data_IF_583614354806
#
_entry.id   IF_583614354806
#
_cell.length_a   1.000
_cell.length_b   1.000
_cell.length_c   1.000
_cell.angle_alpha   90.00
_cell.angle_beta   90.00
_cell.angle_gamma   90.00
#
_symmetry.space_group_name_H-M   'P 1'
#
loop_
_entity.id
_entity.type
_entity.pdbx_description
1 polymer ?
#
# COMPACT_ATOMS: atom_id res chain seq x y z
N UNK A 1 66.93 -1.17 -12.04
CA UNK A 1 65.88 -0.57 -12.20
C UNK A 1 64.30 -1.22 -11.57
N UNK A 2 64.37 -1.27 -10.61
CA UNK A 2 62.82 -1.23 -9.72
C UNK A 2 61.46 -1.09 -10.34
N UNK A 3 60.89 -1.91 -10.77
CA UNK A 3 59.70 -1.87 -10.98
C UNK A 3 58.48 -1.55 -10.18
N UNK A 4 58.17 -0.36 -10.09
CA UNK A 4 56.84 -0.34 -8.98
C UNK A 4 55.52 -0.96 -9.78
N UNK A 5 55.16 -2.29 -9.20
CA UNK A 5 53.41 -2.43 -9.28
C UNK A 5 52.88 -1.72 -8.60
N UNK A 6 51.97 -1.07 -8.83
CA UNK A 6 50.71 -0.34 -8.71
C UNK A 6 49.46 -1.25 -8.39
N UNK A 7 49.76 -1.97 -7.00
CA UNK A 7 48.21 -2.30 -7.15
C UNK A 7 46.87 -1.75 -7.33
N UNK A 8 46.33 -2.00 -7.73
CA UNK A 8 44.76 -1.47 -8.08
C UNK A 8 44.13 -1.98 -6.87
N UNK A 9 43.44 -1.32 -6.17
CA UNK A 9 42.53 -1.32 -5.21
C UNK A 9 41.67 -1.71 -6.20
N UNK A 10 40.37 -2.80 -4.79
CA UNK A 10 39.63 -3.22 -5.46
C UNK A 10 38.48 -2.47 -5.44
N UNK A 11 37.53 -2.15 -6.64
CA UNK A 11 36.56 -1.07 -6.77
C UNK A 11 35.57 -1.82 -6.15
N UNK A 12 35.43 -1.39 -4.85
CA UNK A 12 34.08 -1.85 -3.89
C UNK A 12 32.69 -1.24 -4.77
N UNK A 13 32.20 -2.54 -5.27
CA UNK A 13 31.24 -1.95 -6.09
C UNK A 13 29.61 -1.46 -5.05
N UNK A 14 29.04 0.28 -5.32
CA UNK A 14 28.55 0.73 -4.34
C UNK A 14 27.08 0.06 -3.82
N UNK A 15 26.96 -0.48 -2.83
CA UNK A 15 25.82 -0.84 -2.33
C UNK A 15 24.52 0.31 -2.84
N UNK A 16 23.46 -1.21 -3.69
CA UNK A 16 22.09 -0.48 -4.03
C UNK A 16 21.59 -0.80 -2.82
N UNK A 17 20.19 0.63 -3.39
CA UNK A 17 19.38 0.98 -2.12
C UNK A 17 17.84 0.05 -2.76
N UNK A 18 17.28 -1.00 -2.27
CA UNK A 18 16.44 -1.72 -2.79
C UNK A 18 15.30 -1.42 -2.36
N UNK A 19 14.09 -1.04 -3.16
CA UNK A 19 12.89 -0.45 -2.53
C UNK A 19 11.95 -1.75 -3.27
N UNK A 20 11.02 -1.66 -2.17
CA UNK A 20 9.60 -2.20 -2.50
C UNK A 20 8.42 -1.42 -2.40
N UNK A 21 6.86 -2.52 -2.67
CA UNK A 21 6.17 -2.41 -2.19
C UNK A 21 4.83 -3.25 -2.27
N UNK A 22 4.07 -3.19 -1.52
CA UNK A 22 2.83 -4.17 -1.57
C UNK A 22 2.11 -4.48 -2.87
N UNK A 23 1.73 -5.82 -3.86
CA UNK A 23 1.41 -5.41 -5.00
C UNK A 23 -0.17 -4.67 -5.16
N UNK A 24 -0.60 -4.18 -4.68
CA UNK A 24 -1.85 -3.82 -4.36
C UNK A 24 -3.03 -2.95 -5.11
N UNK A 25 -1.89 -3.23 -6.81
CA UNK A 25 -2.50 -2.87 -8.05
C UNK A 25 -2.06 -3.54 -9.00
N UNK A 26 -2.24 -2.82 -10.48
CA UNK A 26 -1.59 -3.94 -11.59
C UNK A 26 -0.44 -4.11 -11.54
N UNK A 27 0.53 -5.26 -12.05
CA UNK A 27 1.61 -4.92 -11.95
C UNK A 27 2.65 -4.01 -12.96
N UNK A 28 2.08 -3.83 -13.93
CA UNK A 28 2.52 -3.08 -14.90
C UNK A 28 2.72 -1.53 -14.11
N UNK A 29 1.62 -0.99 -13.94
CA UNK A 29 1.15 0.21 -13.20
C UNK A 29 2.35 0.48 -12.14
N UNK A 30 2.74 -0.81 -11.48
CA UNK A 30 3.42 -0.37 -10.14
C UNK A 30 4.68 -1.17 -10.75
N UNK A 31 5.07 -1.29 -11.76
CA UNK A 31 6.94 -1.20 -11.96
C UNK A 31 7.27 -0.28 -12.78
N UNK A 32 6.12 0.32 -13.59
CA UNK A 32 6.37 2.21 -13.94
C UNK A 32 6.53 3.13 -13.14
N UNK A 33 5.33 3.05 -11.82
CA UNK A 33 5.57 3.98 -10.89
C UNK A 33 6.84 3.95 -9.94
N UNK A 34 7.14 2.62 -9.12
CA UNK A 34 8.57 2.30 -8.77
C UNK A 34 10.00 2.52 -9.49
N UNK A 35 9.56 1.93 -11.11
CA UNK A 35 10.66 2.62 -11.77
C UNK A 35 10.99 4.28 -11.54
N UNK A 36 10.13 4.76 -12.04
CA UNK A 36 10.27 5.87 -12.38
C UNK A 36 10.47 6.83 -10.71
N UNK A 37 10.11 6.42 -10.15
CA UNK A 37 10.60 6.39 -8.75
C UNK A 37 11.94 6.39 -8.00
N UNK A 38 12.75 4.88 -8.19
CA UNK A 38 13.94 4.54 -8.36
C UNK A 38 14.66 5.54 -8.95
N UNK A 39 14.57 5.62 -10.18
CA UNK A 39 15.56 6.63 -11.23
C UNK A 39 15.45 8.28 -10.37
N UNK A 40 14.34 8.53 -9.77
CA UNK A 40 14.55 9.87 -9.17
C UNK A 40 15.15 9.83 -7.42
N UNK A 41 15.14 8.59 -6.63
CA UNK A 41 15.73 8.50 -5.62
C UNK A 41 16.96 8.71 -6.28
N UNK A 42 17.38 7.81 -6.81
CA UNK A 42 18.80 7.49 -7.55
C UNK A 42 19.77 8.61 -7.98
N UNK A 43 19.20 9.75 -8.42
CA UNK A 43 19.91 11.07 -8.76
C UNK A 43 19.85 11.71 -7.44
N UNK A 44 19.03 12.11 -6.64
CA UNK A 44 18.81 12.48 -5.06
C UNK A 44 19.45 11.89 -4.55
N UNK A 45 19.97 10.50 -3.63
CA UNK A 45 20.43 10.52 -3.11
C UNK A 45 21.73 10.14 -3.78
N UNK A 46 22.43 9.62 -4.60
CA UNK A 46 23.80 9.61 -5.44
C UNK A 46 24.05 8.28 -5.65
N UNK A 47 22.95 6.92 -4.86
CA UNK A 47 23.46 5.88 -5.07
C UNK A 47 22.39 5.04 -5.80
N UNK A 48 23.16 3.98 -6.47
CA UNK A 48 21.66 2.91 -7.16
C UNK A 48 20.55 2.30 -6.56
N UNK A 49 19.39 2.74 -7.01
CA UNK A 49 18.48 2.23 -6.81
C UNK A 49 17.30 1.80 -7.44
N UNK A 50 17.19 0.54 -6.88
CA UNK A 50 16.45 -1.00 -7.86
C UNK A 50 15.34 -0.71 -6.87
N UNK A 51 14.17 -1.20 -7.99
CA UNK A 51 12.74 -1.44 -7.54
C UNK A 51 13.07 -3.19 -7.82
N UNK A 52 12.90 -3.80 -6.53
CA UNK A 52 12.47 -5.04 -6.17
C UNK A 52 10.84 -5.90 -5.87
N UNK A 53 10.03 -6.20 -7.60
CA UNK A 53 8.75 -6.55 -7.13
C UNK A 53 8.49 -7.85 -5.92
N UNK A 54 7.05 -7.49 -5.45
CA UNK A 54 7.21 -9.28 -5.01
C UNK A 54 5.74 -9.94 -5.14
N UNK A 55 5.56 -10.85 -4.55
CA UNK A 55 4.37 -11.93 -5.75
C UNK A 55 3.38 -11.55 -4.61
N UNK A 56 3.01 -11.05 -3.27
CA UNK A 56 1.77 -10.65 -2.33
C UNK A 56 2.88 -9.76 -1.23
N UNK A 57 1.53 -9.24 -0.34
CA UNK A 57 1.28 -8.85 0.88
C UNK A 57 2.25 -9.21 1.45
N UNK A 58 2.14 -10.57 1.80
CA UNK A 58 3.07 -10.88 2.89
C UNK A 58 4.41 -11.53 2.59
N UNK A 59 4.85 -11.79 0.93
CA UNK A 59 6.34 -11.47 1.28
C UNK A 59 6.62 -10.40 0.85
N UNK A 60 6.10 -8.87 0.86
CA UNK A 60 6.23 -7.33 0.84
C UNK A 60 7.23 -7.72 2.20
N UNK A 61 6.43 -8.23 3.22
CA UNK A 61 6.58 -8.02 4.80
C UNK A 61 7.92 -8.99 5.55
N UNK A 62 7.74 -10.38 4.64
CA UNK A 62 9.05 -11.06 4.50
C UNK A 62 10.50 -10.69 4.18
N UNK A 63 10.32 -9.78 3.06
CA UNK A 63 11.77 -9.09 2.46
C UNK A 63 12.53 -8.23 2.82
N UNK A 64 11.60 -7.71 3.58
CA UNK A 64 12.10 -6.25 3.95
C UNK A 64 12.12 -6.94 5.56
N UNK A 65 11.54 -7.61 6.64
CA UNK A 65 12.27 -8.25 8.00
C UNK A 65 13.75 -9.23 7.17
N UNK A 66 13.83 -9.92 6.03
CA UNK A 66 15.22 -10.60 5.91
C UNK A 66 16.15 -9.70 5.22
N UNK A 67 15.58 -8.57 5.35
CA UNK A 67 17.16 -7.55 4.12
C UNK A 67 16.84 -7.59 2.27
N UNK A 68 16.24 -8.44 2.02
CA UNK A 68 16.15 -8.31 0.79
C UNK A 68 15.22 -7.08 0.07
N UNK A 69 14.81 -6.49 0.92
CA UNK A 69 13.98 -4.68 0.50
C UNK A 69 14.57 -4.01 1.84
N UNK A 70 14.72 -2.75 1.46
CA UNK A 70 15.64 -2.01 2.40
C UNK A 70 14.39 -0.52 2.35
N UNK A 71 13.55 0.01 1.50
CA UNK A 71 12.64 0.93 2.02
C UNK A 71 11.45 0.18 1.23
N UNK A 72 10.28 0.30 1.84
CA UNK A 72 8.96 -0.36 1.33
C UNK A 72 7.54 0.66 1.85
N UNK A 73 7.00 0.53 0.38
CA UNK A 73 5.69 1.47 -0.03
C UNK A 73 4.89 0.18 0.70
N UNK A 74 4.00 0.76 1.99
CA UNK A 74 3.15 -0.59 2.91
C UNK A 74 1.92 0.51 3.27
N UNK A 75 1.12 -0.95 3.43
CA UNK A 75 -0.68 -0.41 4.08
C UNK A 75 0.31 -0.06 5.39
N UNK A 76 -0.91 0.71 6.25
CA UNK A 76 -1.09 0.79 7.34
C UNK A 76 -1.16 -0.86 8.16
N UNK A 77 -1.28 -1.63 7.64
CA UNK A 77 -1.45 -3.54 8.70
C UNK A 77 -0.19 -3.71 8.03
N UNK A 78 0.28 -3.64 7.17
CA UNK A 78 1.56 -4.59 6.48
C UNK A 78 2.94 -3.63 6.79
N UNK A 79 2.58 -2.31 7.06
CA UNK A 79 3.78 -1.36 7.71
C UNK A 79 3.76 -1.81 9.30
N UNK A 80 2.89 -1.54 9.75
CA UNK A 80 3.00 -2.53 11.63
C UNK A 80 3.34 -3.60 11.47
N UNK A 81 3.24 -4.62 11.23
CA UNK A 81 3.59 -5.86 10.79
C UNK A 81 5.20 -5.85 10.50
N UNK A 82 5.21 -5.23 9.45
CA UNK A 82 6.89 -4.79 9.60
C UNK A 82 7.56 -4.23 10.51
N UNK A 83 6.93 -3.50 11.05
CA UNK A 83 8.22 -2.56 12.14
C UNK A 83 7.87 -3.96 13.15
N UNK A 84 6.98 -4.05 13.76
CA UNK A 84 7.00 -4.83 14.67
C UNK A 84 7.71 -6.52 14.63
N UNK A 85 8.36 -6.79 13.72
CA UNK A 85 9.15 -7.53 13.12
C UNK A 85 10.61 -7.74 12.79
N UNK A 86 10.59 -5.98 12.79
CA UNK A 86 12.32 -6.07 12.49
C UNK A 86 12.70 -4.08 13.73
N UNK A 87 12.75 -4.53 14.68
CA UNK A 87 12.96 -3.11 15.93
C UNK A 87 14.38 -2.14 15.00
N UNK A 88 13.90 -1.01 15.43
CA UNK A 88 14.34 -0.08 14.42
C UNK A 88 14.09 0.56 13.34
N UNK A 89 13.33 -0.08 13.09
CA UNK A 89 12.37 0.22 11.79
C UNK A 89 12.19 2.05 11.93
N UNK A 90 12.22 2.88 10.62
CA UNK A 90 11.48 4.02 10.69
C UNK A 90 10.86 4.32 9.83
N UNK A 91 9.31 4.81 10.25
CA UNK A 91 7.90 5.38 9.06
C UNK A 91 9.11 6.62 9.17
N UNK A 92 9.00 7.49 7.14
CA UNK A 92 9.34 8.08 6.84
C UNK A 92 8.28 9.41 6.10
N UNK A 93 7.39 8.43 5.66
CA UNK A 93 6.99 9.53 4.98
C UNK A 93 4.97 8.66 4.05
N UNK A 94 4.23 9.58 3.91
CA UNK A 94 2.63 9.37 3.67
C UNK A 94 2.65 10.29 2.65
N UNK A 95 1.47 9.83 1.61
CA UNK A 95 0.93 10.78 0.32
C UNK A 95 0.52 11.34 1.37
N UNK A 96 -0.50 12.76 1.21
CA UNK A 96 -1.01 13.86 1.65
C UNK A 96 -2.63 13.10 1.88
N UNK A 97 -3.32 12.47 1.34
CA UNK A 97 -4.31 11.36 1.36
C UNK A 97 -4.26 10.69 2.31
N UNK A 98 -3.31 9.81 2.67
CA UNK A 98 -2.90 8.23 3.26
C UNK A 98 -3.49 9.33 5.28
N UNK A 99 -3.14 10.89 5.54
CA UNK A 99 -3.54 10.93 6.73
C UNK A 99 -5.43 10.65 7.30
N UNK A 100 -5.99 10.62 6.43
CA UNK A 100 -7.55 10.62 6.09
C UNK A 100 -7.92 9.83 5.52
N UNK A 101 -7.59 8.62 5.49
CA UNK A 101 -7.58 7.45 3.99
C UNK A 101 -8.86 6.79 4.03
N UNK A 102 -9.57 6.36 3.03
CA UNK A 102 -11.15 5.63 3.22
C UNK A 102 -10.87 4.40 2.47
N UNK A 103 -12.07 3.61 2.38
CA UNK A 103 -12.34 2.47 1.86
C UNK A 103 -13.66 2.82 1.07
N UNK A 104 -13.89 2.22 0.15
CA UNK A 104 -15.11 1.82 -0.53
C UNK A 104 -15.69 0.91 -0.28
N UNK A 105 -16.75 0.49 -0.10
CA UNK A 105 -17.31 -0.31 -0.76
C UNK A 105 -17.86 -0.58 -1.68
N UNK A 106 -18.09 -1.37 -2.71
CA UNK A 106 -18.69 -1.44 -4.27
C UNK A 106 -19.64 -2.28 -4.28
N UNK A 107 -20.33 -2.70 -5.15
CA UNK A 107 -21.58 -3.41 -5.56
C UNK A 107 -21.89 -3.71 -7.09
N UNK A 108 -21.89 -4.89 -7.21
CA UNK A 108 -22.46 -5.12 -9.14
C UNK A 108 -23.98 -4.45 -8.65
N UNK A 109 -24.21 -4.07 -9.74
CA UNK A 109 -25.56 -3.15 -10.30
C UNK A 109 -26.14 -4.48 -10.28
N UNK A 110 -26.03 -6.07 -10.43
CA UNK A 110 -26.74 -7.11 -10.53
C UNK A 110 -27.39 -7.82 -8.77
N UNK A 111 -26.47 -6.63 -7.85
CA UNK A 111 -26.68 -7.43 -6.21
C UNK A 111 -27.55 -6.83 -6.17
N UNK A 112 -28.80 -6.09 -6.14
CA UNK A 112 -29.69 -5.45 -5.57
C UNK A 112 -29.29 -4.58 -4.40
N UNK A 113 -28.32 -4.22 -4.07
CA UNK A 113 -28.08 -3.27 -2.77
C UNK A 113 -27.31 -1.90 -3.57
N UNK A 114 -28.05 -0.88 -2.75
CA UNK A 114 -28.25 0.17 -3.09
C UNK A 114 -27.39 1.21 -1.75
N UNK A 115 -26.80 2.60 -2.56
CA UNK A 115 -26.02 3.16 -1.89
C UNK A 115 -26.43 3.82 -0.75
N UNK A 116 -25.98 4.18 0.54
CA UNK A 116 -26.53 4.44 2.07
C UNK A 116 -25.48 5.13 3.21
N UNK A 117 -25.58 5.93 3.55
CA UNK A 117 -24.78 7.18 4.35
C UNK A 117 -24.49 5.98 5.63
N UNK A 118 -26.06 5.72 6.16
CA UNK A 118 -25.85 4.91 7.57
C UNK A 118 -24.91 3.64 7.50
N UNK A 119 -24.53 3.63 8.48
CA UNK A 119 -22.93 2.38 8.40
C UNK A 119 -23.98 0.70 9.34
N UNK A 120 -25.18 1.00 9.70
CA UNK A 120 -25.84 0.05 10.25
C UNK A 120 -26.59 -0.61 8.61
N UNK A 121 -26.70 -0.23 7.81
CA UNK A 121 -26.90 -0.75 6.40
C UNK A 121 -25.78 -1.58 5.79
N UNK A 122 -24.46 -2.02 6.55
CA UNK A 122 -23.44 -2.86 6.05
C UNK A 122 -24.15 -4.10 6.08
N UNK A 123 -25.73 -4.34 7.03
CA UNK A 123 -26.07 -5.72 7.71
C UNK A 123 -26.74 -6.03 6.07
N UNK A 124 -27.20 -5.24 5.07
CA UNK A 124 -27.40 -5.78 3.72
C UNK A 124 -26.52 -6.62 2.81
N UNK A 125 -25.18 -6.31 3.42
CA UNK A 125 -23.84 -7.42 3.13
C UNK A 125 -24.27 -9.13 3.69
N UNK A 126 -24.94 -9.21 4.44
CA UNK A 126 -25.43 -10.77 4.94
C UNK A 126 -26.02 -11.49 3.72
N UNK A 127 -25.79 -12.57 3.59
CA UNK A 127 -26.12 -13.90 2.82
C UNK A 127 -24.86 -13.29 1.31
N UNK A 128 -24.60 -11.95 0.73
CA UNK A 128 -24.03 -11.65 -0.50
C UNK A 128 -22.70 -12.34 -0.34
N UNK A 129 -22.48 -12.48 -1.93
CA UNK A 129 -21.17 -13.30 -2.07
C UNK A 129 -19.90 -11.83 -2.26
N UNK A 130 -19.24 -11.75 -1.13
CA UNK A 130 -18.54 -10.40 -1.03
C UNK A 130 -16.50 -11.18 -1.44
N UNK A 131 -16.00 -10.21 -1.58
CA UNK A 131 -14.85 -10.17 -1.65
C UNK A 131 -14.39 -9.19 -1.40
N UNK A 132 -12.95 -9.45 -0.05
CA UNK A 132 -11.70 -8.65 0.41
C UNK A 132 -11.09 -8.21 -1.03
N UNK A 133 -10.12 -7.53 -1.32
CA UNK A 133 -8.26 -7.09 -1.26
C UNK A 133 -7.75 -8.47 -0.57
N UNK A 134 -6.41 -8.15 -0.55
CA UNK A 134 -5.48 -8.95 -0.57
C UNK A 134 -5.82 -9.14 1.06
N UNK A 135 -5.78 -10.32 2.01
CA UNK A 135 -5.90 -10.83 3.46
C UNK A 135 -5.00 -9.91 4.52
N UNK A 136 -3.64 -9.23 4.04
CA UNK A 136 -3.21 -8.44 5.09
C UNK A 136 -3.59 -6.32 4.54
N UNK A 137 -4.40 -6.75 3.41
CA UNK A 137 -4.53 -5.25 3.43
C UNK A 137 -5.30 -4.63 4.13
N UNK A 138 -4.57 -3.29 4.35
CA UNK A 138 -5.42 -2.69 5.34
C UNK A 138 -7.29 -1.91 4.97
N UNK A 139 -7.06 -1.22 3.87
CA UNK A 139 -8.30 -0.71 2.96
C UNK A 139 -9.03 -1.62 2.26
N UNK A 140 -8.34 -2.90 1.74
CA UNK A 140 -8.87 -3.92 0.95
C UNK A 140 -9.76 -4.98 1.84
N UNK A 141 -9.33 -5.22 3.29
CA UNK A 141 -10.18 -5.93 4.12
C UNK A 141 -9.53 -5.94 5.51
N UNK A 142 -8.73 -5.29 6.65
CA UNK A 142 -9.00 -5.02 7.68
C UNK A 142 -9.66 -3.96 8.17
N UNK A 143 -9.67 -2.67 7.77
CA UNK A 143 -10.82 -1.37 7.84
C UNK A 143 -12.15 -1.55 7.82
N UNK A 144 -12.31 -2.38 6.11
CA UNK A 144 -13.91 -3.12 5.96
C UNK A 144 -14.51 -4.08 7.14
N UNK A 145 -13.75 -5.04 7.20
CA UNK A 145 -14.13 -6.10 8.04
C UNK A 145 -14.31 -5.52 9.40
N UNK A 146 -13.50 -4.34 10.09
CA UNK A 146 -13.70 -3.88 11.25
C UNK A 146 -15.18 -3.54 10.91
N UNK A 147 -15.05 -2.64 10.00
CA UNK A 147 -16.44 -1.58 10.12
C UNK A 147 -17.79 -2.64 10.00
N UNK A 148 -17.98 -3.50 9.38
CA UNK A 148 -18.95 -4.42 9.41
C UNK A 148 -19.08 -5.33 10.23
N UNK A 149 -18.37 -5.96 11.42
CA UNK A 149 -18.31 -6.19 12.37
C UNK A 149 -18.49 -5.42 13.37
N UNK A 150 -18.32 -3.97 13.56
CA UNK A 150 -19.18 -3.00 14.33
C UNK A 150 -20.54 -2.56 14.14
N UNK A 151 -21.04 -3.00 13.13
CA UNK A 151 -22.59 -3.20 12.32
C UNK A 151 -23.23 -4.20 12.34
N UNK A 152 -23.20 -5.24 13.35
CA UNK A 152 -22.88 -6.43 13.24
C UNK A 152 -22.97 -7.72 12.12
N UNK A 153 -22.08 -7.67 10.73
CA UNK A 153 -21.78 -8.15 10.06
C UNK A 153 -20.29 -9.12 10.40
N UNK A 154 -20.37 -10.23 10.30
CA UNK A 154 -19.42 -10.97 10.25
C UNK A 154 -18.88 -11.64 8.99
N UNK A 155 -17.71 -12.29 8.94
CA UNK A 155 -17.42 -12.85 7.81
C UNK A 155 -17.70 -14.14 7.52
N UNK A 156 -18.59 -14.76 8.62
CA UNK A 156 -19.39 -15.90 8.69
C UNK A 156 -20.81 -15.99 7.98
N UNK A 157 -21.68 -14.40 8.45
CA UNK A 157 -22.66 -14.49 7.62
C UNK A 157 -22.68 -14.00 6.12
N UNK A 158 -21.19 -13.90 5.69
CA UNK A 158 -21.06 -13.52 3.69
C UNK A 158 -21.73 -15.16 3.26
N UNK A 159 -22.25 -14.88 2.21
CA UNK A 159 -22.30 -15.80 1.33
C UNK A 159 -21.90 -17.07 0.97
N UNK A 160 -22.28 -18.60 1.33
CA UNK A 160 -21.09 -19.73 1.75
C UNK A 160 -20.24 -19.63 2.99
N UNK A 161 -20.16 -18.59 4.24
CA UNK A 161 -20.12 -18.62 5.20
C UNK A 161 -18.50 -17.67 5.53
N UNK A 162 -18.18 -17.88 4.50
CA UNK A 162 -16.38 -16.77 4.46
C UNK A 162 -16.49 -15.36 2.86
N UNK A 163 -15.55 -14.72 3.23
CA UNK A 163 -15.40 -13.78 2.14
C UNK A 163 -14.79 -14.76 1.07
N UNK A 164 -14.32 -13.95 -0.31
CA UNK A 164 -13.72 -14.50 -1.18
C UNK A 164 -12.06 -13.44 -0.90
N UNK A 165 -11.01 -13.81 -1.82
CA UNK A 165 -9.99 -13.09 -1.89
C UNK A 165 -9.44 -12.34 -2.62
N UNK A 166 -9.70 -11.36 -3.69
CA UNK A 166 -8.95 -11.18 -4.80
C UNK A 166 -7.58 -10.60 -5.08
N UNK A 167 -6.54 -10.31 -4.17
CA UNK A 167 -5.52 -10.59 -4.06
C UNK A 167 -5.12 -8.32 -4.35
N UNK A 168 -5.70 -8.28 -4.83
CA UNK A 168 -5.18 -6.74 -5.26
C UNK A 168 -6.49 -5.77 -5.57
N UNK A 169 -6.56 -4.26 -5.14
CA UNK A 169 -7.74 -3.66 -5.44
C UNK A 169 -8.03 -3.50 -7.16
N UNK A 170 -7.32 -3.99 -7.97
CA UNK A 170 -8.02 -3.79 -9.03
C UNK A 170 -8.52 -4.90 -9.67
N UNK A 171 -8.29 -6.18 -8.72
CA UNK A 171 -8.97 -7.76 -8.86
C UNK A 171 -10.48 -7.28 -7.91
N UNK A 172 -10.49 -6.99 -7.33
CA UNK A 172 -11.81 -6.91 -6.38
C UNK A 172 -12.90 -5.81 -7.36
N UNK A 173 -12.01 -5.06 -7.94
CA UNK A 173 -13.41 -4.02 -8.97
C UNK A 173 -13.46 -4.95 -9.97
N UNK A 174 -12.67 -5.57 -10.79
CA UNK A 174 -13.09 -6.41 -12.02
C UNK A 174 -13.90 -7.24 -11.22
N UNK A 175 -13.70 -8.33 -10.02
CA UNK A 175 -14.57 -9.24 -9.81
C UNK A 175 -15.49 -9.17 -9.60
N UNK A 176 -15.87 -7.61 -8.74
CA UNK A 176 -17.15 -7.12 -8.93
C UNK A 176 -18.09 -6.36 -9.70
N UNK A 177 -17.64 -5.69 -10.98
CA UNK A 177 -17.88 -5.08 -12.09
C UNK A 177 -18.27 -6.60 -12.86
N UNK A 178 -17.69 -7.65 -12.98
CA UNK A 178 -18.40 -8.80 -13.64
C UNK A 178 -19.37 -9.46 -12.95
N UNK A 179 -19.46 -9.08 -11.88
CA UNK A 179 -20.65 -9.89 -11.34
C UNK A 179 -20.31 -11.44 -10.81
N UNK A 180 -18.70 -11.77 -10.54
CA UNK A 180 -18.46 -12.63 -10.03
C UNK A 180 -18.57 -12.62 -8.41
N UNK A 181 -18.56 -11.68 -8.05
CA UNK A 181 -18.86 -11.01 -6.44
C UNK A 181 -19.96 -9.98 -7.02
N UNK A 182 -20.70 -10.33 -5.65
CA UNK A 182 -22.15 -9.12 -5.45
C UNK A 182 -21.81 -7.83 -4.83
N UNK A 183 -20.74 -8.05 -4.12
CA UNK A 183 -20.10 -7.10 -3.56
C UNK A 183 -18.74 -7.06 -3.16
N UNK A 184 -17.62 -5.69 -2.86
CA UNK A 184 -16.26 -6.10 -2.45
C UNK A 184 -15.96 -4.55 -1.74
N UNK A 185 -14.49 -5.01 -1.03
CA UNK A 185 -14.33 -3.41 -0.85
C UNK A 185 -12.79 -3.28 -0.91
N UNK A 186 -12.21 -2.23 -1.10
CA UNK A 186 -11.23 -1.72 -2.03
C UNK A 186 -10.50 0.09 -1.25
N UNK A 187 -9.61 0.34 -2.08
CA UNK A 187 -9.14 1.48 -1.65
C UNK A 187 -9.34 2.53 -2.52
N UNK A 188 -10.42 3.64 -2.01
CA UNK A 188 -10.93 4.83 -2.81
C UNK A 188 -9.98 5.25 -3.42
N UNK A 189 -8.75 5.57 -3.21
CA UNK A 189 -7.96 6.21 -4.09
C UNK A 189 -8.15 5.20 -6.00
N UNK A 190 -7.62 4.39 -5.57
CA UNK A 190 -7.79 3.04 -6.85
C UNK A 190 -8.87 3.12 -7.20
N UNK A 191 -10.49 3.30 -6.62
CA UNK A 191 -11.65 3.08 -7.44
C UNK A 191 -11.60 4.51 -8.36
N UNK A 192 -11.58 5.88 -7.95
CA UNK A 192 -10.92 7.17 -8.52
C UNK A 192 -10.49 7.21 -9.54
N UNK A 193 -9.49 6.52 -8.97
CA UNK A 193 -8.25 6.50 -10.51
C UNK A 193 -8.74 5.57 -11.72
N UNK A 194 -9.39 4.46 -11.76
CA UNK A 194 -9.84 3.77 -12.04
C UNK A 194 -11.29 4.41 -12.95
N UNK A 195 -12.01 5.03 -12.56
CA UNK A 195 -13.40 5.62 -13.10
C UNK A 195 -12.84 7.00 -13.74
N UNK A 196 -11.62 7.55 -13.35
CA UNK A 196 -10.94 8.70 -14.28
C UNK A 196 -10.45 7.86 -15.54
N UNK A 197 -9.81 7.05 -15.33
CA UNK A 197 -9.40 6.30 -16.66
C UNK A 197 -10.20 5.59 -17.72
N UNK A 198 -11.50 6.11 -17.28
CA UNK A 198 -12.48 4.87 -18.25
C UNK A 198 -12.57 3.62 -18.22
N UNK A 199 -12.06 2.90 -16.96
CA UNK A 199 -12.22 1.46 -16.34
C UNK A 199 -13.09 0.49 -15.97
N UNK A 200 -14.05 1.50 -15.40
CA UNK A 200 -15.01 1.34 -14.23
C UNK A 200 -16.32 1.42 -15.16
N UNK A 201 -17.15 0.26 -16.01
CA UNK A 201 -18.05 0.78 -15.86
C UNK A 201 -19.36 1.30 -14.74
N UNK A 202 -19.49 2.50 -14.57
CA UNK A 202 -20.80 2.81 -13.38
C UNK A 202 -22.10 2.16 -13.47
N UNK A 203 -22.54 1.83 -14.53
CA UNK A 203 -23.83 0.88 -14.50
C UNK A 203 -24.05 -0.13 -14.13
N UNK A 204 -22.83 -0.92 -14.28
CA UNK A 204 -22.30 -2.01 -13.88
C UNK A 204 -22.05 -2.50 -12.34
N UNK A 205 -21.04 -1.43 -12.23
CA UNK A 205 -20.88 -1.25 -10.78
C UNK A 205 -20.37 -0.40 -10.05
N UNK A 206 -21.07 0.12 -8.44
CA UNK A 206 -21.37 1.58 -7.84
C UNK A 206 -20.56 1.43 -6.43
N UNK A 207 -20.23 2.65 -5.68
CA UNK A 207 -19.76 2.51 -4.23
C UNK A 207 -21.23 2.64 -3.48
N UNK A 208 -21.50 1.83 -2.84
CA UNK A 208 -22.61 1.60 -2.08
C UNK A 208 -22.41 2.37 -0.42
N UNK A 209 -20.97 2.20 -0.02
CA UNK A 209 -20.92 2.56 1.35
C UNK A 209 -18.98 3.52 1.42
N UNK A 210 -18.86 4.29 2.06
CA UNK A 210 -17.59 4.95 2.39
C UNK A 210 -16.88 4.99 4.37
N UNK A 211 -15.76 4.22 4.00
CA UNK A 211 -15.73 4.64 5.57
C UNK A 211 -15.42 5.83 5.91
N UNK A 212 -15.22 5.59 7.87
CA UNK A 212 -14.82 6.98 8.22
C UNK A 212 -13.36 6.50 8.04
N UNK A 213 -12.34 7.89 7.99
CA UNK A 213 -11.32 7.81 7.50
C UNK A 213 -9.93 7.31 8.42
N UNK A 214 -8.91 6.51 8.52
CA UNK A 214 -8.22 6.20 9.15
C UNK A 214 -6.89 6.50 8.45
N UNK A 215 -5.66 6.44 9.45
CA UNK A 215 -4.15 5.84 8.45
C UNK A 215 -4.20 4.96 7.57
N UNK A 216 -3.42 5.07 6.10
CA UNK A 216 -2.90 3.65 5.66
C UNK A 216 -1.46 3.92 5.02
N UNK A 217 -0.98 4.26 3.83
CA UNK A 217 -0.38 3.86 3.03
C UNK A 217 1.19 4.55 3.64
N UNK A 218 2.27 4.36 3.78
CA UNK A 218 3.63 4.33 4.12
C UNK A 218 4.97 3.98 4.15
N UNK A 219 5.61 4.85 3.61
CA UNK A 219 7.06 4.90 3.37
C UNK A 219 7.90 3.97 4.58
N UNK A 220 8.63 2.91 5.09
CA UNK A 220 9.16 2.37 5.81
C UNK A 220 10.55 1.62 5.41
N UNK A 221 11.43 2.32 5.95
CA UNK A 221 12.85 2.05 6.15
C UNK A 221 13.27 1.18 7.19
N UNK A 222 14.20 0.15 6.65
CA UNK A 222 14.86 -0.86 7.54
C UNK A 222 16.45 0.09 8.71
N UNK A 223 16.32 -0.45 9.43
CA UNK A 223 18.00 -0.27 10.45
C UNK A 223 18.95 -0.76 9.10
N UNK A 224 19.65 0.14 9.65
CA UNK A 224 21.27 -0.63 9.22
C UNK A 224 21.89 0.47 8.10
N UNK A 225 20.61 1.36 7.43
CA UNK A 225 20.89 1.93 6.15
C UNK A 225 22.10 3.21 6.52
N UNK A 226 22.00 3.86 7.37
CA UNK A 226 22.93 4.82 7.70
C UNK A 226 24.23 4.28 7.33
N UNK A 227 24.53 3.27 8.25
CA UNK A 227 25.64 1.83 8.27
C UNK A 227 26.53 1.53 6.55
N UNK A 228 25.59 1.47 6.44
CA UNK A 228 25.42 0.53 4.90
C UNK A 228 25.67 2.22 3.79
N UNK A 229 25.38 2.99 3.81
CA UNK A 229 25.01 4.06 3.00
C UNK A 229 25.57 5.91 3.31
N UNK A 230 26.43 5.48 4.49
CA UNK A 230 27.08 6.85 5.12
C UNK A 230 25.78 7.58 6.18
N UNK A 231 26.36 8.03 7.25
CA UNK A 231 25.52 8.77 8.75
C UNK A 231 24.69 9.72 7.48
N UNK A 232 23.19 9.47 8.44
CA UNK A 232 22.29 10.36 7.77
C UNK A 232 21.71 10.09 6.75
N UNK A 233 21.84 9.04 6.10
CA UNK A 233 21.02 8.10 4.98
C UNK A 233 19.70 8.23 4.82
N UNK A 234 19.16 7.88 6.16
CA UNK A 234 17.86 7.48 6.07
C UNK A 234 16.96 8.88 6.05
N UNK A 235 17.82 10.00 6.96
CA UNK A 235 17.17 11.00 6.57
C UNK A 235 16.96 11.97 5.26
N UNK A 236 17.48 11.46 4.89
CA UNK A 236 17.93 12.19 3.44
C UNK A 236 17.05 11.51 2.06
N UNK A 237 16.94 9.70 2.85
CA UNK A 237 15.49 9.59 1.94
C UNK A 237 14.48 10.06 1.92
N UNK A 238 14.24 10.83 3.61
CA UNK A 238 13.20 11.29 3.76
C UNK A 238 13.05 12.47 2.99
N UNK A 239 13.95 13.30 3.05
CA UNK A 239 14.08 14.53 2.49
C UNK A 239 13.64 14.40 0.97
N UNK A 240 14.37 13.04 0.62
CA UNK A 240 14.49 12.81 -0.85
C UNK A 240 12.70 12.81 -1.13
N UNK A 241 12.02 12.06 -0.85
CA UNK A 241 10.61 11.70 -0.66
C UNK A 241 9.90 13.15 -0.41
N UNK A 242 9.80 13.90 0.69
CA UNK A 242 9.40 14.77 1.21
C UNK A 242 9.32 16.11 -0.03
N UNK A 243 10.78 16.06 -0.75
CA UNK A 243 10.96 16.94 -1.61
C UNK A 243 10.58 16.89 -3.22
N UNK A 244 9.50 16.17 -3.39
CA UNK A 244 8.78 15.65 -4.71
C UNK A 244 8.06 17.17 -4.78
N UNK A 245 8.17 17.57 -6.26
CA UNK A 245 7.12 18.93 -6.14
C UNK A 245 6.87 19.02 -7.17
N UNK A 246 5.17 18.84 -7.66
CA UNK A 246 4.49 18.99 -9.29
C UNK A 246 4.80 19.53 -9.99
N UNK A 247 5.91 20.73 -9.86
CA UNK A 247 6.70 21.33 -10.86
C UNK A 247 7.42 21.23 -11.24
N UNK A 248 8.07 20.10 -11.00
CA UNK A 248 9.25 18.92 -11.82
C UNK A 248 8.67 17.94 -12.60
N UNK A 249 8.72 17.78 -13.36
CA UNK A 249 8.06 16.67 -14.68
C UNK A 249 8.33 15.17 -13.93
N UNK A 250 9.18 14.84 -13.60
CA UNK A 250 9.17 13.29 -13.11
C UNK A 250 8.77 13.56 -11.79
N UNK A 251 8.64 14.11 -10.96
CA UNK A 251 8.18 14.33 -9.61
C UNK A 251 6.41 14.52 -10.21
N UNK A 252 6.13 15.69 -10.57
CA UNK A 252 4.58 15.52 -11.04
C UNK A 252 4.42 14.31 -11.78
N UNK A 253 4.73 13.72 -12.70
CA UNK A 253 4.36 11.63 -12.42
C UNK A 253 4.85 11.41 -11.21
N UNK A 254 5.84 11.02 -10.68
CA UNK A 254 5.78 10.44 -9.65
C UNK A 254 4.09 10.55 -8.61
N UNK A 255 3.94 11.60 -8.49
CA UNK A 255 3.04 12.04 -7.80
C UNK A 255 1.59 12.02 -7.99
N UNK A 256 1.40 11.88 -9.34
CA UNK A 256 -0.18 11.48 -10.21
C UNK A 256 0.43 10.20 -10.32
N UNK A 257 1.33 9.02 -10.55
CA UNK A 257 0.91 7.68 -10.44
C UNK A 257 0.41 7.21 -9.06
N UNK A 258 1.31 7.85 -7.80
CA UNK A 258 0.79 7.81 -6.25
C UNK A 258 -0.47 8.27 -6.29
N UNK A 259 -1.40 8.93 -7.05
CA UNK A 259 -2.66 9.86 -6.50
C UNK A 259 -2.81 10.91 -5.70
N UNK A 260 -1.41 11.65 -5.21
CA UNK A 260 -1.33 12.39 -4.63
C UNK A 260 -0.61 13.78 -5.15
N UNK A 261 -0.67 14.81 -4.09
CA UNK A 261 -0.25 15.99 -4.20
C UNK A 261 0.92 16.24 -3.87
N UNK A 262 1.46 15.60 -2.95
CA UNK A 262 2.65 15.74 -2.05
C UNK A 262 2.66 14.59 -0.97
N UNK A 263 4.19 14.24 -0.85
CA UNK A 263 4.49 13.72 0.58
C UNK A 263 4.59 14.54 1.48
N UNK A 264 3.96 14.25 2.97
CA UNK A 264 4.18 14.56 4.46
C UNK A 264 4.68 13.87 5.15
N UNK A 265 5.30 14.25 6.01
CA UNK A 265 6.05 13.28 6.98
C UNK A 265 5.04 12.36 7.55
N UNK A 266 5.88 11.49 8.15
CA UNK A 266 4.67 10.17 8.90
C UNK A 266 5.86 9.83 9.91
N UNK A 267 4.75 8.77 10.85
CA UNK A 267 5.42 8.70 12.68
C UNK A 267 4.75 7.03 12.91
N UNK A 268 5.19 6.40 13.58
CA UNK A 268 4.77 5.26 13.49
C UNK A 268 3.70 5.17 14.77
N UNK A 269 3.26 5.96 15.25
CA UNK A 269 2.15 6.60 16.21
C UNK A 269 0.74 6.78 15.35
N UNK A 270 1.40 6.93 13.86
CA UNK A 270 0.13 7.66 13.03
C UNK A 270 -0.81 6.09 12.68
N UNK A 271 -0.44 5.02 12.55
CA UNK A 271 -0.85 3.59 12.78
C UNK A 271 -1.30 2.98 13.92
N UNK A 272 -1.19 3.77 15.60
CA UNK A 272 -1.74 2.96 16.80
C UNK A 272 -2.94 2.05 16.31
N UNK A 273 -4.10 3.01 15.66
CA UNK A 273 -5.55 2.33 15.69
C UNK A 273 -5.52 1.25 14.58
N UNK A 274 -4.52 1.70 13.70
CA UNK A 274 -4.36 0.04 13.05
C UNK A 274 -3.92 -1.07 13.36
N UNK A 275 -2.96 -0.54 14.29
CA UNK A 275 -2.37 -2.25 15.48
C UNK A 275 -3.47 -2.30 16.02
N UNK A 276 -4.06 -1.49 17.22
CA UNK A 276 -5.18 -1.91 17.60
C UNK A 276 -5.89 -2.66 17.01
N UNK A 277 -6.60 -1.94 16.10
CA UNK A 277 -7.54 -2.46 15.18
C UNK A 277 -7.17 -4.02 14.77
N UNK A 278 -5.86 -4.38 14.13
CA UNK A 278 -5.50 -5.47 13.57
C UNK A 278 -5.19 -6.90 15.01
N UNK A 279 -4.97 -6.42 16.39
CA UNK A 279 -4.87 -7.15 17.20
C UNK A 279 -5.96 -7.34 17.73
N UNK A 280 -6.95 -6.74 17.48
CA UNK A 280 -8.48 -6.98 17.83
C UNK A 280 -8.77 -7.85 16.73
N UNK A 281 -8.76 -8.35 15.82
CA UNK A 281 -9.30 -9.14 14.66
C UNK A 281 -8.12 -10.12 14.26
N UNK A 282 -7.26 -10.27 15.54
CA UNK A 282 -6.22 -11.29 15.42
C UNK A 282 -5.30 -11.34 14.12
N UNK A 283 -4.99 -10.59 13.22
CA UNK A 283 -4.38 -10.24 11.98
C UNK A 283 -2.74 -9.62 12.83
N UNK A 284 -2.80 -8.99 13.92
CA UNK A 284 -1.13 -9.22 14.93
C UNK A 284 -1.10 -9.69 15.73
N UNK A 285 0.23 -10.50 16.50
CA UNK A 285 -0.15 -11.31 17.71
C UNK A 285 0.33 -10.33 18.56
#
# INVERSE_FOLDING_TARGET
MASAALAAAPVQAQPVLKIGAIPDQNPEKLNRLYGVLAEELGSKLKVPVRYVPVSNYAAAVSAFRTGSLDLVWFGGLTGVQARLQTPGTRVLAQRDIDAKFTSVFIASGASGLKPFTDAGQLRQLKGKRFTFGSESSTSGRLMPQYFMGRNGVKTTDLAGGRPGFSGSHDATLALVQSGAYEAGALNEQVWRSNVKAGKVNTDKVKVIWRTPPYADYHWVARPGLDQRFGKGFTNRIQQALLSLNPKQPRSALILELFGAKTFIPAKASNYDRIEAVGRQLGKIR
#
